data_IF_475710966180
#
_entry.id   IF_475710966180
#
_cell.length_a   1.000
_cell.length_b   1.000
_cell.length_c   1.000
_cell.angle_alpha   90.00
_cell.angle_beta   90.00
_cell.angle_gamma   90.00
#
_symmetry.space_group_name_H-M   'P 1'
#
loop_
_entity.id
_entity.type
_entity.pdbx_description
1 polymer ?
#
# COMPACT_ATOMS: atom_id res chain seq x y z
N UNK A 1 34.03 64.90 2.32
CA UNK A 1 34.09 64.82 3.46
C UNK A 1 32.42 64.84 3.51
N UNK A 2 31.57 64.45 4.31
CA UNK A 2 30.93 64.99 5.78
C UNK A 2 31.06 63.70 6.64
N UNK A 3 30.30 63.74 7.69
CA UNK A 3 31.34 63.76 9.28
C UNK A 3 30.68 62.69 10.52
N UNK A 4 31.72 62.62 10.97
CA UNK A 4 31.39 61.19 12.44
C UNK A 4 30.51 62.42 13.26
N UNK A 5 29.45 61.67 13.95
CA UNK A 5 29.03 62.23 15.28
C UNK A 5 28.81 61.00 16.17
N UNK A 6 28.98 60.90 17.22
CA UNK A 6 28.71 60.56 18.24
C UNK A 6 27.83 59.46 19.03
N UNK A 7 28.35 58.17 19.59
CA UNK A 7 27.22 57.65 20.38
C UNK A 7 26.56 58.04 21.76
N UNK A 8 25.48 57.51 22.14
CA UNK A 8 25.00 58.15 23.64
C UNK A 8 24.05 56.76 23.58
N UNK A 9 24.43 55.76 24.47
CA UNK A 9 23.50 54.99 25.43
C UNK A 9 22.09 55.05 26.35
N UNK A 10 21.53 54.72 26.57
CA UNK A 10 20.35 54.28 27.28
C UNK A 10 19.20 53.31 27.13
N UNK A 11 19.10 52.58 28.05
CA UNK A 11 18.40 51.46 28.10
C UNK A 11 16.96 51.65 28.58
N UNK A 12 15.66 51.09 27.94
CA UNK A 12 14.33 51.11 28.45
C UNK A 12 13.74 49.92 27.91
N UNK A 13 13.69 49.17 29.47
CA UNK A 13 12.96 47.54 29.22
C UNK A 13 11.41 47.87 28.89
N UNK A 14 10.60 46.97 28.02
CA UNK A 14 9.19 46.74 28.31
C UNK A 14 8.94 45.34 27.84
N UNK A 15 9.03 44.26 28.97
CA UNK A 15 8.68 43.30 28.60
C UNK A 15 6.46 42.85 28.73
N UNK A 16 6.55 43.24 27.89
CA UNK A 16 5.11 43.03 27.62
C UNK A 16 5.03 41.32 27.60
N UNK A 17 4.87 40.68 29.08
CA UNK A 17 4.06 39.23 29.45
C UNK A 17 2.64 38.81 28.13
N UNK A 18 2.96 38.08 27.17
CA UNK A 18 2.12 37.49 26.70
C UNK A 18 2.53 35.78 26.65
N UNK A 19 1.63 35.94 28.08
CA UNK A 19 0.86 34.26 28.93
C UNK A 19 0.05 33.42 27.69
N UNK A 20 0.31 33.22 26.60
CA UNK A 20 -0.51 32.78 26.16
C UNK A 20 -0.13 31.78 24.85
N UNK A 21 0.85 31.56 24.67
CA UNK A 21 1.74 30.59 23.41
C UNK A 21 1.43 29.07 23.72
N UNK A 22 0.57 28.33 24.51
CA UNK A 22 0.85 26.62 24.74
C UNK A 22 0.05 25.95 24.35
N UNK A 23 -0.38 26.86 23.04
CA UNK A 23 -1.97 25.58 22.55
C UNK A 23 -0.97 25.47 20.41
N UNK A 24 -0.17 25.80 20.13
CA UNK A 24 0.32 25.43 19.35
C UNK A 24 1.27 24.06 18.88
N UNK A 25 1.49 23.14 19.54
CA UNK A 25 1.61 21.68 19.39
C UNK A 25 0.10 21.01 19.35
N UNK A 26 -0.34 21.03 18.12
CA UNK A 26 -1.38 19.89 17.59
C UNK A 26 -0.49 18.34 18.19
N UNK A 27 -1.24 17.66 19.43
CA UNK A 27 -0.71 16.49 19.88
C UNK A 27 -1.13 15.06 19.57
N UNK A 28 -2.33 15.42 18.73
CA UNK A 28 -3.13 14.73 17.89
C UNK A 28 -2.21 13.42 17.37
N UNK A 29 -2.07 12.16 17.83
CA UNK A 29 -1.44 11.10 17.35
C UNK A 29 -1.71 11.30 15.33
N UNK A 30 -0.52 11.04 14.86
CA UNK A 30 -0.90 10.65 13.16
C UNK A 30 -1.31 9.60 13.15
N UNK A 31 -2.76 9.48 12.71
CA UNK A 31 -3.77 8.30 12.47
C UNK A 31 -2.85 7.26 11.46
N UNK A 32 -2.06 6.47 11.21
CA UNK A 32 -1.75 5.68 10.67
C UNK A 32 -2.46 4.97 9.76
N UNK A 33 -2.95 4.60 8.67
CA UNK A 33 -3.66 3.67 8.00
C UNK A 33 -3.68 2.49 8.50
N UNK A 34 -5.12 1.99 8.61
CA UNK A 34 -5.44 0.80 8.89
C UNK A 34 -5.06 -0.43 8.66
N UNK A 35 -3.97 -0.41 7.48
CA UNK A 35 -3.19 -1.72 7.26
C UNK A 35 -2.29 -1.65 8.07
N UNK A 36 -2.04 -0.99 9.36
CA UNK A 36 -0.56 -1.00 9.95
C UNK A 36 -0.53 -0.97 11.59
N UNK A 37 -1.48 -1.42 12.00
CA UNK A 37 -2.27 -1.69 12.84
C UNK A 37 -2.77 -2.91 13.47
N UNK A 38 -2.76 -3.98 12.23
CA UNK A 38 -3.12 -5.15 12.42
C UNK A 38 -2.19 -6.25 13.72
N UNK A 39 -2.92 -6.24 14.75
CA UNK A 39 -2.26 -7.14 15.89
C UNK A 39 -2.42 -8.51 15.54
N UNK A 40 -1.58 -9.03 15.31
CA UNK A 40 -1.05 -9.98 14.83
C UNK A 40 -1.46 -10.87 15.84
N UNK A 41 -2.52 -12.20 15.61
CA UNK A 41 -3.24 -12.67 17.08
C UNK A 41 -2.24 -14.08 17.28
N UNK A 42 -0.93 -14.00 17.94
CA UNK A 42 -0.27 -14.92 18.97
C UNK A 42 -0.93 -16.05 19.12
N UNK A 43 -0.92 -17.20 18.35
CA UNK A 43 -1.79 -18.34 18.48
C UNK A 43 -2.05 -19.13 19.87
N UNK A 44 -3.28 -18.92 20.43
CA UNK A 44 -3.61 -19.72 21.72
C UNK A 44 -3.89 -21.16 21.38
N UNK A 45 -3.28 -21.89 22.07
CA UNK A 45 -2.91 -23.28 22.01
C UNK A 45 -4.20 -23.89 22.76
N UNK A 46 -5.53 -24.55 22.39
CA UNK A 46 -6.81 -24.60 23.10
C UNK A 46 -6.85 -26.05 22.86
N UNK A 47 -5.94 -26.90 23.75
CA UNK A 47 -7.03 -28.24 24.55
C UNK A 47 -7.28 -29.65 23.86
N UNK A 48 -6.69 -30.27 23.96
CA UNK A 48 -6.88 -32.14 23.65
C UNK A 48 -8.38 -32.17 24.26
N UNK A 49 -9.32 -32.80 23.78
CA UNK A 49 -10.06 -34.07 24.40
C UNK A 49 -9.75 -34.80 23.55
N UNK A 50 -9.50 -36.27 24.24
CA UNK A 50 -9.40 -37.43 23.41
C UNK A 50 -11.15 -38.35 23.45
N UNK A 51 -11.46 -38.75 22.51
CA UNK A 51 -13.35 -39.45 22.37
C UNK A 51 -13.16 -40.18 20.92
N UNK A 52 -12.92 -41.28 20.83
CA UNK A 52 -13.19 -43.20 20.57
C UNK A 52 -14.24 -42.82 19.38
N UNK A 53 -13.93 -43.64 18.37
CA UNK A 53 -15.03 -44.96 17.80
C UNK A 53 -15.15 -44.30 16.26
N UNK A 54 -14.97 -45.18 15.28
CA UNK A 54 -16.07 -45.62 14.47
C UNK A 54 -15.93 -45.02 13.16
N UNK A 55 -15.86 -46.07 12.44
CA UNK A 55 -16.17 -46.17 10.61
C UNK A 55 -15.25 -45.75 10.02
N UNK A 56 -14.03 -45.72 9.26
CA UNK A 56 -13.96 -45.01 7.85
C UNK A 56 -15.22 -45.26 7.04
N UNK A 57 -15.63 -44.44 7.13
CA UNK A 57 -16.97 -44.08 5.85
C UNK A 57 -16.12 -42.49 5.28
N UNK A 58 -15.43 -43.22 3.78
CA UNK A 58 -14.71 -41.51 3.39
C UNK A 58 -15.91 -40.84 3.00
N UNK A 59 -15.84 -40.11 3.58
CA UNK A 59 -17.04 -38.35 3.36
C UNK A 59 -16.69 -38.21 2.08
N UNK A 60 -18.06 -38.20 1.50
CA UNK A 60 -17.84 -37.41 0.21
C UNK A 60 -16.78 -35.87 0.41
N UNK A 61 -15.73 -35.93 -0.91
CA UNK A 61 -15.08 -35.05 -0.55
C UNK A 61 -15.99 -33.70 -1.30
N UNK A 62 -16.60 -32.99 -0.30
CA UNK A 62 -17.19 -31.85 -0.24
C UNK A 62 -15.88 -30.59 -1.06
N UNK A 63 -16.86 -30.51 -2.28
CA UNK A 63 -15.75 -29.66 -2.71
C UNK A 63 -15.27 -28.29 -1.79
N UNK A 64 -13.86 -28.21 -1.34
CA UNK A 64 -13.15 -27.24 -0.53
C UNK A 64 -13.41 -25.80 -1.07
N UNK A 65 -14.82 -25.30 -0.69
CA UNK A 65 -15.18 -23.57 -0.39
C UNK A 65 -14.07 -23.48 -0.04
N UNK A 66 -12.56 -22.88 -0.42
CA UNK A 66 -12.06 -22.08 -0.18
C UNK A 66 -12.75 -20.82 0.31
N UNK A 67 -12.94 -20.77 1.63
CA UNK A 67 -13.40 -19.59 2.78
C UNK A 67 -12.40 -18.74 1.86
N UNK A 68 -13.30 -17.30 0.80
CA UNK A 68 -12.86 -16.48 0.61
C UNK A 68 -11.72 -15.41 2.13
N UNK A 69 -10.86 -15.59 2.34
CA UNK A 69 -10.52 -15.12 3.02
C UNK A 69 -10.39 -13.07 3.09
N UNK A 70 -11.62 -12.89 4.04
CA UNK A 70 -12.15 -11.73 3.70
C UNK A 70 -11.51 -9.96 3.27
N UNK A 71 -10.50 -10.75 3.45
CA UNK A 71 -9.53 -9.11 3.28
C UNK A 71 -8.33 -9.22 2.05
N UNK A 72 -8.90 -9.68 1.28
CA UNK A 72 -7.65 -10.18 0.13
C UNK A 72 -7.42 -9.00 -0.58
N UNK A 73 -5.94 -7.88 -0.74
CA UNK A 73 -5.65 -7.37 -1.01
C UNK A 73 -6.08 -7.20 -2.47
N UNK A 74 -5.92 -6.11 -3.30
CA UNK A 74 -6.16 -5.37 -4.84
C UNK A 74 -5.28 -6.13 -5.26
N UNK A 75 -3.88 -5.87 -4.41
CA UNK A 75 -2.30 -6.40 -5.07
C UNK A 75 -2.71 -7.83 -4.97
N UNK A 76 -2.57 -8.26 -4.13
CA UNK A 76 -3.13 -9.90 -3.94
C UNK A 76 -3.53 -10.39 -4.81
N UNK A 77 -5.23 -10.03 -5.40
CA UNK A 77 -6.06 -10.40 -5.96
C UNK A 77 -5.09 -9.93 -7.66
N UNK A 78 -4.21 -9.17 -8.03
CA UNK A 78 -3.60 -8.76 -9.00
C UNK A 78 -2.35 -9.86 -9.58
N UNK A 79 -2.18 -10.52 -8.16
CA UNK A 79 -1.41 -11.42 -8.05
C UNK A 79 -1.49 -12.66 -8.80
N UNK A 80 -2.57 -13.13 -8.36
CA UNK A 80 -3.60 -13.81 -8.20
C UNK A 80 -3.90 -14.25 -9.86
N UNK A 81 -4.60 -13.51 -10.57
CA UNK A 81 -4.65 -13.14 -11.71
C UNK A 81 -3.85 -13.24 -12.42
N UNK A 82 -2.32 -12.37 -12.47
CA UNK A 82 -1.32 -12.59 -12.80
C UNK A 82 -0.26 -13.82 -13.08
N UNK A 83 -0.59 -14.95 -12.03
CA UNK A 83 0.15 -16.20 -12.62
C UNK A 83 -1.15 -16.98 -12.81
N UNK A 84 -2.24 -16.63 -12.69
CA UNK A 84 -3.52 -18.04 -13.24
C UNK A 84 -3.10 -17.58 -14.65
N UNK A 85 -3.05 -16.33 -15.33
CA UNK A 85 -2.96 -16.32 -16.58
C UNK A 85 -1.89 -16.58 -17.57
N UNK A 86 -0.81 -16.66 -16.59
CA UNK A 86 0.65 -17.13 -17.08
C UNK A 86 0.97 -18.69 -17.13
N UNK A 87 -0.06 -19.16 -16.18
CA UNK A 87 -0.14 -20.88 -16.00
C UNK A 87 -1.24 -21.61 -16.86
N UNK A 88 -2.18 -20.62 -16.93
CA UNK A 88 -2.94 -21.16 -17.98
C UNK A 88 -2.49 -21.27 -19.52
N UNK A 89 -3.19 -22.55 -20.14
CA UNK A 89 -2.91 -22.67 -21.64
C UNK A 89 -3.63 -21.53 -22.14
N UNK A 90 -4.89 -21.76 -21.87
CA UNK A 90 -5.96 -20.64 -22.56
C UNK A 90 -6.42 -19.11 -22.08
N UNK A 91 -7.22 -18.14 -22.66
CA UNK A 91 -7.59 -17.40 -22.71
C UNK A 91 -8.49 -16.96 -21.32
N UNK A 92 -7.95 -16.25 -19.96
CA UNK A 92 -8.88 -16.48 -19.22
C UNK A 92 -9.97 -15.17 -18.74
N UNK A 93 -11.03 -15.16 -18.18
CA UNK A 93 -11.65 -13.86 -17.68
C UNK A 93 -10.83 -12.45 -17.76
N UNK A 94 -11.13 -11.18 -18.31
CA UNK A 94 -9.98 -9.91 -17.97
C UNK A 94 -10.62 -9.37 -16.41
N UNK A 95 -9.87 -9.06 -15.75
CA UNK A 95 -9.74 -8.46 -14.58
C UNK A 95 -10.00 -6.74 -14.53
N UNK A 96 -10.89 -6.34 -15.62
CA UNK A 96 -10.58 -4.89 -16.27
C UNK A 96 -10.80 -4.09 -14.83
N UNK A 97 -11.61 -4.23 -14.22
CA UNK A 97 -12.34 -3.46 -13.21
C UNK A 97 -11.60 -3.26 -11.84
N UNK A 98 -10.43 -4.09 -11.54
CA UNK A 98 -9.31 -4.11 -10.66
C UNK A 98 -8.14 -3.32 -11.06
N UNK A 99 -7.79 -3.92 -13.12
CA UNK A 99 -7.11 -2.94 -13.18
C UNK A 99 -6.85 -1.47 -12.65
N UNK A 100 -8.10 -1.23 -13.27
CA UNK A 100 -7.98 0.47 -13.12
C UNK A 100 -7.93 0.91 -11.70
N UNK A 101 -8.92 0.25 -11.14
CA UNK A 101 -8.49 0.54 -9.61
C UNK A 101 -7.21 0.77 -9.07
N UNK A 102 -6.62 -0.39 -9.65
CA UNK A 102 -4.94 0.07 -9.09
C UNK A 102 -4.27 1.09 -10.02
N UNK A 103 -4.74 0.92 -11.34
CA UNK A 103 -3.98 2.19 -11.68
C UNK A 103 -4.42 3.34 -11.11
N UNK A 104 -5.70 3.88 -10.63
CA UNK A 104 -5.93 5.06 -10.27
C UNK A 104 -5.18 4.87 -8.91
N UNK A 105 -5.29 4.21 -7.83
CA UNK A 105 -4.40 4.50 -6.64
C UNK A 105 -3.01 4.26 -7.41
N UNK A 106 -2.32 3.68 -8.21
CA UNK A 106 -0.92 4.21 -8.28
C UNK A 106 -0.32 5.67 -8.70
N UNK A 107 -1.59 6.11 -9.78
CA UNK A 107 -1.39 7.96 -10.18
C UNK A 107 -1.40 8.62 -8.67
N UNK A 108 -2.79 8.47 -7.98
CA UNK A 108 -2.79 9.08 -6.82
C UNK A 108 -1.51 9.12 -5.54
N UNK A 109 -0.96 7.88 -5.16
CA UNK A 109 0.25 7.41 -4.91
C UNK A 109 1.07 8.48 -5.41
N UNK A 110 1.18 8.30 -6.59
CA UNK A 110 2.58 9.18 -7.13
C UNK A 110 2.36 10.52 -7.21
N UNK A 111 1.59 10.96 -7.31
CA UNK A 111 1.13 12.92 -6.76
C UNK A 111 1.85 12.88 -5.17
N UNK A 112 1.32 11.98 -4.52
CA UNK A 112 1.40 12.56 -2.71
C UNK A 112 3.14 11.87 -3.14
N UNK A 113 3.31 10.87 -3.41
CA UNK A 113 5.32 10.87 -3.12
C UNK A 113 5.77 11.99 -3.68
N UNK A 114 5.21 12.34 -4.84
CA UNK A 114 6.42 13.15 -6.12
C UNK A 114 5.93 14.55 -4.48
N UNK A 115 5.20 15.07 -3.96
CA UNK A 115 4.53 16.12 -3.13
C UNK A 115 5.93 15.87 -1.68
N UNK A 116 5.63 14.76 -1.26
CA UNK A 116 6.69 14.41 -0.08
C UNK A 116 7.99 14.49 -0.52
N UNK A 117 8.37 14.20 -1.47
CA UNK A 117 9.79 14.16 -2.26
C UNK A 117 10.29 15.59 -1.95
N UNK A 118 9.52 16.65 -2.32
CA UNK A 118 9.73 18.06 -2.75
C UNK A 118 9.82 18.81 -1.33
N UNK A 119 9.46 17.91 -0.26
CA UNK A 119 10.01 18.64 1.31
C UNK A 119 10.77 18.62 1.37
N UNK A 120 11.89 19.84 1.96
CA UNK A 120 13.43 20.02 2.28
C UNK A 120 13.55 19.59 3.96
N UNK A 121 12.43 19.39 4.50
CA UNK A 121 12.15 19.33 5.59
C UNK A 121 11.87 18.17 6.19
N UNK A 122 11.68 16.92 5.43
CA UNK A 122 11.26 15.75 5.54
C UNK A 122 12.53 14.69 6.51
N UNK A 123 11.88 14.39 7.60
CA UNK A 123 13.39 13.71 8.35
C UNK A 123 13.95 12.16 7.47
N UNK A 124 15.01 11.63 8.00
CA UNK A 124 15.78 10.33 7.18
C UNK A 124 14.49 9.78 7.35
N UNK A 125 13.58 9.16 8.21
CA UNK A 125 12.72 7.95 7.99
C UNK A 125 11.64 8.37 7.25
N UNK A 126 11.67 9.97 7.02
CA UNK A 126 10.23 9.63 5.96
C UNK A 126 10.75 9.30 4.84
N UNK A 127 12.21 10.03 4.44
CA UNK A 127 12.76 9.62 3.58
C UNK A 127 12.66 7.94 2.86
N UNK A 128 13.30 6.97 3.86
CA UNK A 128 13.05 5.62 3.67
C UNK A 128 11.56 5.27 3.39
N UNK A 129 10.97 5.44 3.95
CA UNK A 129 9.32 5.40 3.95
C UNK A 129 8.83 5.53 2.13
N UNK A 130 9.15 7.20 2.09
CA UNK A 130 8.94 7.43 0.50
C UNK A 130 9.91 6.36 -0.60
N UNK A 131 11.09 5.65 -0.12
CA UNK A 131 11.64 4.81 -1.27
C UNK A 131 11.43 3.70 -0.58
N UNK A 132 10.27 3.10 -0.06
CA UNK A 132 9.63 2.26 0.04
C UNK A 132 8.63 1.96 -0.83
N UNK A 133 7.72 3.16 -0.72
CA UNK A 133 6.76 3.15 -1.34
C UNK A 133 6.83 3.42 -3.16
N UNK A 134 7.89 4.30 -3.08
CA UNK A 134 8.18 4.69 -4.72
C UNK A 134 8.31 3.02 -5.15
N UNK A 135 9.63 2.23 -4.75
CA UNK A 135 9.76 1.11 -5.00
C UNK A 135 8.48 -0.17 -5.29
N UNK A 136 7.42 -0.27 -3.74
CA UNK A 136 6.69 -0.54 -4.32
C UNK A 136 5.40 -0.67 -5.75
N UNK A 137 5.28 0.41 -5.55
CA UNK A 137 4.89 1.19 -6.92
C UNK A 137 5.07 0.55 -8.36
N UNK A 138 6.91 0.56 -8.45
CA UNK A 138 7.24 0.35 -9.75
C UNK A 138 6.98 -1.63 -9.69
N UNK A 139 6.89 -2.39 -8.64
CA UNK A 139 6.75 -3.54 -8.93
C UNK A 139 5.45 -4.00 -9.00
N UNK A 140 4.05 -2.83 -8.63
CA UNK A 140 3.10 -3.04 -8.79
C UNK A 140 3.08 -3.10 -10.74
N UNK A 141 3.49 -1.88 -10.87
CA UNK A 141 3.45 -1.54 -12.19
C UNK A 141 3.90 -2.53 -13.58
N UNK A 142 5.25 -3.43 -12.50
CA UNK A 142 5.85 -3.96 -13.51
C UNK A 142 4.86 -5.23 -13.80
N UNK A 143 4.22 -5.80 -12.54
CA UNK A 143 3.06 -6.86 -12.55
C UNK A 143 1.75 -7.12 -13.26
N UNK A 144 1.42 -5.55 -13.65
CA UNK A 144 0.39 -4.69 -14.72
C UNK A 144 0.78 -4.63 -15.75
N UNK A 145 2.32 -4.18 -16.47
CA UNK A 145 2.29 -4.56 -17.89
C UNK A 145 2.53 -5.70 -18.03
N UNK A 146 3.84 -7.11 -16.96
CA UNK A 146 3.56 -8.25 -17.43
C UNK A 146 2.07 -9.06 -17.83
N UNK A 147 1.06 -9.04 -17.16
CA UNK A 147 -0.33 -9.34 -16.90
C UNK A 147 -0.69 -9.03 -18.83
N UNK A 148 -0.73 -7.78 -18.50
CA UNK A 148 -1.13 -7.04 -20.14
C UNK A 148 -0.30 -7.78 -21.27
N UNK A 149 0.90 -7.76 -21.18
CA UNK A 149 1.82 -8.10 -22.45
C UNK A 149 1.34 -9.87 -22.53
N UNK A 150 1.21 -10.99 -21.57
CA UNK A 150 1.34 -12.27 -21.50
C UNK A 150 -0.45 -12.42 -22.36
N UNK A 151 -1.63 -11.50 -21.56
CA UNK A 151 -3.06 -11.70 -22.56
C UNK A 151 -2.75 -11.16 -23.91
N UNK A 152 -2.08 -9.55 -24.49
CA UNK A 152 -2.44 -9.58 -25.81
C UNK A 152 -1.41 -10.63 -26.65
N UNK A 153 -0.53 -11.57 -26.45
CA UNK A 153 0.28 -12.72 -27.09
C UNK A 153 -0.52 -13.54 -27.03
N UNK A 154 -1.29 -14.26 -25.90
CA UNK A 154 -2.33 -15.22 -26.09
C UNK A 154 -3.53 -14.64 -27.29
N UNK A 155 -4.67 -13.59 -26.97
CA UNK A 155 -5.55 -13.23 -27.86
C UNK A 155 -4.63 -12.91 -29.22
N UNK A 156 -3.59 -12.70 -29.27
CA UNK A 156 -2.65 -12.43 -31.21
C UNK A 156 -3.09 -14.05 -31.70
N UNK A 157 -2.37 -15.22 -30.33
CA UNK A 157 -2.56 -16.54 -31.14
C UNK A 157 -4.02 -17.21 -30.87
N UNK A 158 -4.95 -16.96 -30.09
CA UNK A 158 -6.21 -17.11 -30.90
C UNK A 158 -6.66 -16.58 -31.97
N UNK A 159 -6.11 -15.75 -32.36
CA UNK A 159 -6.87 -14.32 -33.66
C UNK A 159 -6.09 -15.55 -34.88
N UNK A 160 -4.73 -15.73 -34.95
CA UNK A 160 -3.95 -16.55 -35.88
C UNK A 160 -4.85 -17.91 -36.32
N UNK A 161 -4.95 -18.65 -34.84
CA UNK A 161 -5.64 -20.16 -34.80
C UNK A 161 -6.59 -19.78 -35.68
N UNK A 162 -7.95 -19.19 -35.63
CA UNK A 162 -9.36 -19.33 -35.54
C UNK A 162 -9.49 -18.75 -36.96
N UNK A 163 -8.49 -18.21 -38.24
CA UNK A 163 -7.86 -17.73 -39.10
C UNK A 163 -8.18 -19.41 -39.92
N UNK A 164 -7.58 -20.17 -39.48
CA UNK A 164 -7.19 -21.37 -40.57
C UNK A 164 -8.18 -22.40 -40.79
#
# INVERSE_FOLDING_TARGET
MPPRAKRSRTEGTNLVNNSDDEDLFDTTPIQLPSFMTDNVPLGGSSRGTAGVRGASALRPVEPMVLEDDHNETHVTQLMRHWMNERLSPDLLQHCGDLLQTLLDRIRDQAIVVSQLRGDPDANEDEHYQIILVQTEMERIRFIIRSYTRTRIQKVSLYNIISRK
#
